data_IF_612531420056
#
_entry.id   IF_612531420056
#
_cell.length_a   1.000
_cell.length_b   1.000
_cell.length_c   1.000
_cell.angle_alpha   90.00
_cell.angle_beta   90.00
_cell.angle_gamma   90.00
#
_symmetry.space_group_name_H-M   'P 1'
#
loop_
_entity.id
_entity.type
_entity.pdbx_description
1 polymer ?
#
# COMPACT_ATOMS: atom_id res chain seq x y z
N UNK A 1 -21.73 -26.90 8.90
CA UNK A 1 -22.28 -26.11 7.50
C UNK A 1 -20.94 -26.01 7.08
N UNK A 2 -19.95 -27.22 6.15
CA UNK A 2 -18.84 -27.02 5.05
C UNK A 2 -19.00 -25.83 4.27
N UNK A 3 -18.34 -24.65 4.56
CA UNK A 3 -18.34 -23.37 4.16
C UNK A 3 -18.02 -23.77 2.63
N UNK A 4 -18.45 -23.60 1.17
CA UNK A 4 -18.15 -23.25 0.01
C UNK A 4 -17.25 -22.38 -0.61
N UNK A 5 -15.95 -22.23 0.01
CA UNK A 5 -15.13 -21.39 -0.57
C UNK A 5 -14.97 -20.87 -2.37
N UNK A 6 -15.36 -21.36 -2.54
CA UNK A 6 -15.34 -21.07 -3.96
C UNK A 6 -16.17 -20.35 -4.44
N UNK A 7 -17.72 -20.54 -3.99
CA UNK A 7 -18.85 -19.93 -3.52
C UNK A 7 -18.37 -18.61 -3.54
N UNK A 8 -18.09 -18.59 -2.33
CA UNK A 8 -17.92 -17.16 -1.78
C UNK A 8 -16.82 -16.20 -2.22
N UNK A 9 -15.86 -16.91 -2.93
CA UNK A 9 -15.12 -16.27 -3.92
C UNK A 9 -15.66 -15.81 -5.44
N UNK A 10 -16.57 -16.67 -5.78
CA UNK A 10 -16.96 -16.45 -7.66
C UNK A 10 -18.17 -14.84 -6.77
N UNK A 11 -18.97 -15.38 -5.69
CA UNK A 11 -19.81 -13.94 -5.59
C UNK A 11 -19.29 -12.66 -4.76
N UNK A 12 -18.28 -12.98 -4.41
CA UNK A 12 -17.00 -11.67 -3.96
C UNK A 12 -16.93 -10.63 -5.10
N UNK A 13 -16.06 -11.79 -6.22
CA UNK A 13 -15.22 -11.23 -7.30
C UNK A 13 -16.61 -10.30 -8.16
N UNK A 14 -17.31 -11.30 -8.58
CA UNK A 14 -19.08 -10.64 -9.10
C UNK A 14 -19.59 -9.61 -9.11
N UNK A 15 -19.56 -9.49 -6.98
CA UNK A 15 -19.89 -8.29 -6.84
C UNK A 15 -18.92 -7.00 -6.63
N UNK A 16 -17.77 -7.16 -6.61
CA UNK A 16 -16.90 -6.36 -6.55
C UNK A 16 -16.51 -5.62 -8.40
N UNK A 17 -16.82 -6.31 -9.03
CA UNK A 17 -16.50 -5.78 -10.62
C UNK A 17 -17.75 -4.91 -10.68
N UNK A 18 -18.92 -5.31 -9.84
CA UNK A 18 -19.91 -4.41 -10.45
C UNK A 18 -19.70 -2.65 -9.57
N UNK A 19 -19.11 -3.00 -7.90
CA UNK A 19 -19.41 -2.31 -7.12
C UNK A 19 -18.26 -1.44 -6.76
N UNK A 20 -16.97 -1.95 -7.48
CA UNK A 20 -15.63 -1.24 -7.82
C UNK A 20 -15.55 0.22 -7.47
N UNK A 21 -15.09 1.04 -6.64
CA UNK A 21 -14.69 1.93 -6.49
C UNK A 21 -13.59 2.69 -8.02
N UNK A 22 -13.79 3.70 -8.83
CA UNK A 22 -12.86 4.09 -9.61
C UNK A 22 -11.73 5.01 -8.45
N UNK A 23 -10.95 4.67 -8.55
CA UNK A 23 -9.77 4.86 -7.62
C UNK A 23 -8.72 5.41 -8.69
N UNK A 24 -7.70 6.27 -8.70
CA UNK A 24 -6.30 6.79 -9.44
C UNK A 24 -5.61 5.34 -9.14
N UNK A 25 -5.02 5.08 -8.20
CA UNK A 25 -4.08 3.72 -7.76
C UNK A 25 -4.71 2.65 -7.75
N UNK A 26 -6.20 2.14 -8.46
CA UNK A 26 -6.25 1.37 -9.16
C UNK A 26 -5.88 1.15 -10.52
N UNK A 27 -5.89 2.00 -10.91
CA UNK A 27 -6.03 2.33 -12.57
C UNK A 27 -4.14 2.12 -12.97
N UNK A 28 -3.06 1.46 -12.20
CA UNK A 28 -1.97 1.39 -12.77
C UNK A 28 -1.75 0.06 -11.81
N UNK A 29 -0.88 -0.52 -12.13
CA UNK A 29 -0.01 -1.99 -11.59
C UNK A 29 1.77 -1.27 -11.41
N UNK A 30 1.77 -0.12 -11.20
CA UNK A 30 3.22 0.55 -11.17
C UNK A 30 3.32 0.37 -9.07
N UNK A 31 4.56 -0.75 -9.01
CA UNK A 31 4.57 -0.37 -7.50
C UNK A 31 5.02 1.16 -6.76
N UNK A 32 5.32 2.42 -7.74
CA UNK A 32 5.67 3.58 -6.71
C UNK A 32 4.57 4.57 -6.16
N UNK A 33 3.54 4.11 -7.13
CA UNK A 33 2.13 5.16 -7.41
C UNK A 33 1.31 4.25 -6.40
N UNK A 34 1.08 2.98 -6.15
CA UNK A 34 0.70 2.33 -5.47
C UNK A 34 1.27 2.24 -4.06
N UNK A 35 2.45 2.09 -3.76
CA UNK A 35 2.95 2.31 -2.56
C UNK A 35 2.73 3.57 -2.11
N UNK A 36 2.84 5.14 -2.68
CA UNK A 36 2.14 6.50 -2.33
C UNK A 36 0.67 6.06 -2.00
N UNK A 37 0.11 5.85 -2.65
CA UNK A 37 -1.34 5.76 -1.73
C UNK A 37 -1.87 4.82 -0.76
N UNK A 38 -0.98 3.72 -0.24
CA UNK A 38 -1.51 3.09 0.45
C UNK A 38 -0.33 3.74 1.75
N UNK A 39 0.67 4.21 1.33
CA UNK A 39 0.84 5.34 2.51
C UNK A 39 0.12 6.35 3.42
N UNK A 40 -0.53 7.16 2.14
CA UNK A 40 -1.41 8.23 2.57
C UNK A 40 -2.72 8.05 2.75
N UNK A 41 -3.41 6.44 2.26
CA UNK A 41 -4.50 6.15 3.51
C UNK A 41 -5.01 5.56 4.84
N UNK A 42 -3.02 5.24 5.21
CA UNK A 42 -3.37 5.20 6.43
C UNK A 42 -3.49 6.07 7.37
N UNK A 43 -4.80 5.68 8.08
CA UNK A 43 -5.51 6.83 8.85
C UNK A 43 -6.72 7.98 7.93
N UNK A 44 -6.56 7.68 6.73
CA UNK A 44 -6.51 8.98 5.76
C UNK A 44 -7.79 8.34 5.14
N UNK A 45 -9.15 9.21 5.23
CA UNK A 45 -10.54 9.04 4.01
C UNK A 45 -10.15 9.26 2.93
N UNK A 46 -10.19 8.17 1.78
CA UNK A 46 -10.19 8.00 0.86
C UNK A 46 -10.41 9.55 0.05
N UNK A 47 -11.39 10.09 -0.13
CA UNK A 47 -11.85 11.35 -0.66
C UNK A 47 -10.96 12.60 -0.27
N UNK A 48 -10.43 12.62 1.08
CA UNK A 48 -9.29 13.48 1.43
C UNK A 48 -7.78 12.81 0.53
N UNK A 49 -7.87 11.59 0.53
CA UNK A 49 -6.43 10.90 0.07
C UNK A 49 -6.13 11.48 -1.46
N UNK A 50 -7.41 11.19 -2.32
CA UNK A 50 -7.25 11.50 -3.54
C UNK A 50 -6.43 12.48 -4.01
N UNK A 51 -6.62 13.85 -3.34
CA UNK A 51 -6.11 14.98 -3.90
C UNK A 51 -4.85 15.06 -3.49
N UNK A 52 -4.34 14.70 -1.92
CA UNK A 52 -2.82 14.53 -1.92
C UNK A 52 -2.56 13.83 -2.59
N UNK A 53 -2.92 12.85 -2.92
CA UNK A 53 -1.93 11.52 -4.15
C UNK A 53 -1.47 12.21 -5.21
N UNK A 54 -2.68 12.71 -5.52
CA UNK A 54 -2.48 13.80 -7.38
C UNK A 54 -1.54 14.30 -7.11
N UNK A 55 -1.50 15.17 -6.00
CA UNK A 55 -0.50 16.65 -6.20
C UNK A 55 1.03 16.03 -5.88
N UNK A 56 0.87 14.65 -4.76
CA UNK A 56 2.24 14.31 -4.98
C UNK A 56 2.88 13.79 -6.07
N UNK A 57 2.06 12.90 -6.73
CA UNK A 57 2.67 11.93 -7.94
C UNK A 57 2.95 13.40 -8.97
N UNK A 58 2.28 14.25 -9.26
CA UNK A 58 2.42 15.65 -10.28
C UNK A 58 3.37 16.03 -9.53
N UNK A 59 4.17 16.10 -8.69
CA UNK A 59 5.20 16.94 -8.20
C UNK A 59 6.41 15.83 -8.04
N UNK A 60 6.14 14.57 -7.90
CA UNK A 60 7.63 13.48 -7.42
C UNK A 60 6.57 12.27 -8.46
N UNK A 61 7.07 12.28 -9.55
CA UNK A 61 6.46 11.41 -10.37
C UNK A 61 7.04 10.00 -10.48
N UNK A 62 8.25 9.96 -9.80
CA UNK A 62 9.09 8.48 -9.78
C UNK A 62 9.50 8.81 -8.68
N UNK A 63 10.03 7.55 -7.73
CA UNK A 63 10.78 7.10 -6.84
C UNK A 63 11.99 8.48 -6.45
N UNK A 64 12.42 8.77 -7.73
CA UNK A 64 14.09 8.86 -7.38
C UNK A 64 13.79 10.81 -7.33
N UNK A 65 13.02 11.24 -8.28
CA UNK A 65 12.26 12.53 -8.05
C UNK A 65 11.74 12.87 -6.28
N UNK A 66 11.30 11.93 -5.95
CA UNK A 66 11.00 12.13 -4.14
C UNK A 66 12.15 11.35 -3.28
N UNK A 67 13.00 10.85 -3.73
CA UNK A 67 14.37 10.64 -3.38
C UNK A 67 14.63 11.52 -3.04
N UNK A 68 15.16 12.61 -4.27
CA UNK A 68 16.16 13.99 -4.53
C UNK A 68 15.67 15.25 -4.04
N UNK A 69 14.16 15.44 -3.64
CA UNK A 69 13.61 16.30 -2.99
C UNK A 69 14.16 16.32 -1.52
N UNK A 70 13.96 17.34 -1.05
CA UNK A 70 14.50 17.99 0.35
C UNK A 70 13.05 17.84 1.53
N UNK A 71 13.27 17.32 2.49
CA UNK A 71 12.14 17.02 3.49
C UNK A 71 11.42 17.97 3.91
N UNK A 72 11.64 19.27 3.81
CA UNK A 72 10.88 20.41 4.15
C UNK A 72 10.09 20.83 2.47
N UNK A 73 10.57 20.38 1.62
CA UNK A 73 9.61 20.05 0.07
C UNK A 73 8.67 18.97 0.09
N UNK A 74 8.93 17.98 0.44
CA UNK A 74 7.58 16.04 1.09
C UNK A 74 7.04 17.14 2.01
N UNK A 75 7.29 17.75 3.04
CA UNK A 75 6.60 17.77 3.90
C UNK A 75 5.88 19.15 3.50
N UNK A 76 5.92 19.98 2.97
CA UNK A 76 4.89 21.00 2.27
C UNK A 76 3.99 20.46 1.47
N UNK A 77 4.05 19.17 0.67
CA UNK A 77 2.96 18.61 -0.16
C UNK A 77 2.08 18.23 0.73
N UNK A 78 2.64 17.28 1.53
CA UNK A 78 1.96 16.50 2.98
C UNK A 78 1.05 17.70 3.98
N UNK A 79 0.84 18.71 3.94
CA UNK A 79 0.60 19.81 4.86
C UNK A 79 -0.65 19.55 4.82
N UNK A 80 -1.33 19.20 5.97
CA UNK A 80 -3.09 19.14 6.00
C UNK A 80 -2.98 17.86 6.50
N UNK A 81 -2.37 16.70 6.03
CA UNK A 81 -2.60 14.85 5.84
C UNK A 81 -2.92 14.65 7.53
N UNK A 82 -1.60 15.43 8.43
CA UNK A 82 -1.34 15.19 9.76
C UNK A 82 -0.17 14.01 9.72
N UNK A 83 0.00 13.48 10.98
CA UNK A 83 0.62 12.42 10.94
C UNK A 83 2.09 12.27 10.06
N UNK A 84 2.91 13.49 9.85
CA UNK A 84 4.09 13.15 9.61
C UNK A 84 5.11 12.86 9.51
N UNK A 85 5.06 11.97 10.35
CA UNK A 85 5.65 10.79 10.60
C UNK A 85 5.60 9.60 9.27
N UNK A 86 4.64 9.88 8.59
CA UNK A 86 4.38 9.07 7.58
C UNK A 86 5.27 9.81 5.97
N UNK A 87 5.05 10.84 6.09
CA UNK A 87 5.78 11.78 5.12
C UNK A 87 7.16 11.39 4.96
N UNK A 88 7.47 11.62 6.75
CA UNK A 88 9.53 11.44 6.76
C UNK A 88 9.68 9.92 6.44
N UNK A 89 9.10 8.74 6.85
CA UNK A 89 9.64 7.49 6.51
C UNK A 89 9.14 6.87 5.02
N UNK A 90 8.04 7.79 4.65
CA UNK A 90 8.23 7.90 2.61
C UNK A 90 9.39 8.31 2.00
N UNK A 91 9.58 9.62 2.69
CA UNK A 91 10.82 10.01 2.06
C UNK A 91 12.08 9.33 2.27
N UNK A 92 12.26 9.14 3.35
CA UNK A 92 13.39 8.00 3.94
C UNK A 92 14.02 6.62 2.80
N UNK A 93 12.45 6.40 3.10
CA UNK A 93 12.24 4.89 1.72
C UNK A 93 12.29 5.32 0.48
N UNK A 94 12.19 6.42 -0.36
CA UNK A 94 12.18 7.01 -1.22
C UNK A 94 13.70 6.78 -1.45
N UNK A 95 14.72 7.19 -0.73
CA UNK A 95 15.92 7.58 -0.77
C UNK A 95 16.72 6.26 -0.88
N UNK A 96 16.31 5.39 0.32
CA UNK A 96 17.03 3.58 0.43
C UNK A 96 16.42 3.10 -0.82
N UNK A 97 15.73 3.29 -1.49
CA UNK A 97 14.74 2.90 -2.89
C UNK A 97 15.70 2.99 -3.93
N UNK A 98 15.70 4.35 -4.09
CA UNK A 98 16.57 4.90 -4.86
C UNK A 98 18.46 4.44 -4.93
N UNK A 99 18.63 4.29 -3.91
CA UNK A 99 20.19 3.97 -3.75
C UNK A 99 20.32 2.38 -4.10
N UNK A 100 19.54 1.95 -3.50
CA UNK A 100 19.60 0.34 -4.06
C UNK A 100 19.27 -0.01 -5.76
N UNK A 101 17.96 0.57 -6.22
CA UNK A 101 17.93 0.67 -7.54
C UNK A 101 19.38 1.09 -8.28
N UNK A 102 19.77 2.03 -8.09
CA UNK A 102 21.37 2.55 -8.68
C UNK A 102 21.75 1.55 -8.75
N UNK A 103 22.58 0.80 -7.53
CA UNK A 103 23.39 -0.12 -7.25
C UNK A 103 23.89 -0.89 -8.04
N UNK A 104 22.34 -1.85 -8.23
CA UNK A 104 21.95 -2.87 -8.86
C UNK A 104 21.36 -3.27 -10.00
N UNK A 105 21.44 -1.76 -10.55
CA UNK A 105 20.81 -1.40 -11.89
C UNK A 105 19.30 -2.05 -12.60
N UNK A 106 18.81 -2.18 -11.64
CA UNK A 106 17.25 -2.79 -11.29
C UNK A 106 16.37 -1.91 -11.64
N UNK A 107 14.89 -1.91 -11.48
CA UNK A 107 13.74 -1.31 -11.48
C UNK A 107 13.19 -1.86 -10.21
N UNK A 108 12.00 -1.14 -9.88
CA UNK A 108 11.24 -1.55 -9.05
C UNK A 108 10.59 -3.33 -9.44
N UNK A 109 10.54 -3.64 -10.70
CA UNK A 109 9.89 -4.45 -11.02
C UNK A 109 10.95 -5.65 -11.03
N UNK A 110 11.83 -5.57 -10.92
CA UNK A 110 12.95 -6.36 -11.06
C UNK A 110 13.05 -7.06 -9.35
N UNK A 111 12.63 -6.99 -8.39
CA UNK A 111 12.99 -7.60 -7.48
C UNK A 111 12.34 -8.73 -7.13
N UNK A 112 13.34 -9.85 -6.86
CA UNK A 112 13.27 -11.39 -6.82
C UNK A 112 12.44 -11.12 -5.32
N UNK A 113 12.76 -10.89 -3.90
CA UNK A 113 11.56 -10.96 -2.64
C UNK A 113 11.00 -9.70 -2.85
N UNK A 114 9.90 -9.81 -3.48
CA UNK A 114 8.75 -8.53 -3.33
C UNK A 114 8.57 -8.08 -2.03
N UNK A 115 8.00 -8.68 -1.25
CA UNK A 115 7.35 -8.93 0.46
C UNK A 115 8.86 -7.99 1.35
N UNK A 116 9.67 -9.04 1.43
CA UNK A 116 11.09 -8.75 1.89
C UNK A 116 11.06 -7.79 1.78
N UNK A 117 11.44 -6.77 0.65
CA UNK A 117 12.22 -5.77 0.09
C UNK A 117 11.12 -4.50 0.47
N UNK A 118 9.99 -4.94 0.33
CA UNK A 118 9.19 -3.62 1.01
C UNK A 118 9.18 -3.60 2.75
N UNK A 119 9.34 -4.98 2.99
CA UNK A 119 9.00 -4.83 4.52
C UNK A 119 9.84 -4.47 5.49
N UNK A 120 11.52 -4.56 4.56
CA UNK A 120 12.39 -3.85 4.99
C UNK A 120 12.54 -2.07 4.80
N UNK A 121 11.69 -1.56 4.64
CA UNK A 121 11.40 -0.14 4.39
C UNK A 121 11.11 0.44 5.76
N UNK A 122 11.40 2.05 5.70
CA UNK A 122 10.99 2.57 7.01
C UNK A 122 9.30 3.12 6.81
N UNK A 123 8.22 3.02 7.73
CA UNK A 123 7.32 3.14 7.56
C UNK A 123 6.16 1.98 7.13
N UNK A 124 6.58 0.90 6.47
CA UNK A 124 5.83 0.01 5.92
C UNK A 124 6.02 -1.44 6.87
N UNK A 125 5.01 -1.82 7.39
CA UNK A 125 4.20 -2.86 7.90
C UNK A 125 3.92 -4.43 7.28
N UNK A 126 3.50 -5.10 7.35
CA UNK A 126 3.05 -6.85 7.29
C UNK A 126 2.14 -6.14 6.37
N UNK A 127 1.20 -5.35 6.46
CA UNK A 127 0.09 -4.98 5.71
C UNK A 127 0.67 -4.13 4.63
N UNK A 128 1.12 -3.16 4.50
CA UNK A 128 1.46 -2.34 3.36
C UNK A 128 2.22 -2.93 2.23
N UNK A 129 3.22 -3.72 2.87
CA UNK A 129 3.91 -5.12 2.16
C UNK A 129 3.23 -5.96 1.56
N UNK A 130 2.13 -6.14 2.64
CA UNK A 130 1.27 -7.22 1.83
C UNK A 130 0.61 -6.83 0.53
N UNK A 131 -0.10 -5.70 1.07
CA UNK A 131 -0.90 -4.91 -0.19
C UNK A 131 -0.30 -4.87 -1.16
N UNK A 132 1.30 -4.29 -1.06
CA UNK A 132 2.03 -3.75 -2.40
C UNK A 132 2.36 -4.67 -3.03
N UNK A 133 2.48 -6.12 -2.68
CA UNK A 133 3.03 -7.38 -3.35
C UNK A 133 2.19 -7.94 -4.40
N UNK A 134 0.78 -8.17 -3.75
CA UNK A 134 -0.59 -8.13 -4.60
C UNK A 134 -1.11 -7.00 -5.30
N UNK A 135 -0.87 -6.02 -5.57
CA UNK A 135 -1.40 -4.93 -6.39
C UNK A 135 -0.55 -4.84 -7.33
N UNK A 136 0.69 -4.24 -7.01
CA UNK A 136 1.50 -3.92 -8.32
C UNK A 136 2.27 -5.17 -8.61
N UNK A 137 2.45 -6.66 -8.20
CA UNK A 137 3.15 -7.71 -8.51
C UNK A 137 2.11 -8.71 -8.68
N UNK A 138 0.85 -8.64 -8.36
CA UNK A 138 0.01 -10.16 -8.51
C UNK A 138 0.52 -11.33 -7.97
N UNK A 139 0.82 -10.68 -6.71
CA UNK A 139 1.83 -12.02 -5.62
C UNK A 139 0.44 -12.43 -4.89
N UNK A 140 0.72 -13.68 -4.13
CA UNK A 140 -0.60 -14.02 -3.75
C UNK A 140 -0.29 -13.75 -1.80
N UNK A 141 -0.12 -12.60 -1.41
CA UNK A 141 -0.15 -12.30 -0.28
C UNK A 141 -1.15 -11.23 0.09
N UNK A 142 -2.06 -11.49 1.51
CA UNK A 142 -2.70 -10.97 2.17
C UNK A 142 -2.67 -9.77 2.62
N UNK A 143 -3.60 -8.72 2.28
CA UNK A 143 -3.54 -7.31 3.16
C UNK A 143 -4.42 -7.53 3.98
N UNK A 144 -4.00 -8.03 5.35
CA UNK A 144 -4.72 -8.32 6.81
C UNK A 144 -5.01 -7.00 7.47
N UNK A 145 -5.97 -6.11 7.05
CA UNK A 145 -6.13 -5.11 8.17
C UNK A 145 -8.05 -5.36 9.17
N UNK A 146 -7.94 -4.69 10.32
CA UNK A 146 -8.85 -4.42 10.78
C UNK A 146 -10.43 -5.35 10.53
N UNK A 147 -10.89 -4.69 9.20
CA UNK A 147 -11.69 -4.96 8.45
C UNK A 147 -12.30 -6.44 8.21
N UNK A 148 -11.06 -6.60 7.41
CA UNK A 148 -10.89 -8.35 6.96
C UNK A 148 -10.51 -9.07 8.15
N UNK A 149 -9.92 -8.80 8.88
CA UNK A 149 -10.18 -9.41 10.21
C UNK A 149 -11.65 -9.77 10.60
N UNK A 150 -12.45 -9.05 10.66
CA UNK A 150 -13.17 -8.64 11.29
C UNK A 150 -14.41 -9.25 10.11
N UNK A 151 -14.36 -9.51 9.38
CA UNK A 151 -15.21 -10.12 8.24
C UNK A 151 -14.79 -11.77 8.57
N UNK A 152 -13.78 -11.88 8.43
CA UNK A 152 -13.27 -13.42 8.66
C UNK A 152 -13.63 -13.93 9.65
N UNK A 153 -13.03 -13.52 10.61
CA UNK A 153 -13.62 -13.81 12.21
C UNK A 153 -15.07 -14.30 12.30
N UNK A 154 -16.13 -13.46 11.48
CA UNK A 154 -17.39 -13.56 11.35
C UNK A 154 -17.82 -14.63 10.50
N UNK A 155 -17.25 -14.86 9.58
CA UNK A 155 -17.52 -15.70 8.59
C UNK A 155 -17.27 -17.34 8.70
N UNK A 156 -15.61 -17.32 9.60
CA UNK A 156 -15.35 -18.85 10.26
C UNK A 156 -15.62 -19.22 11.36
N UNK A 157 -16.15 -18.12 12.26
CA UNK A 157 -17.36 -17.89 13.31
C UNK A 157 -15.41 -18.58 14.46
N UNK A 158 -14.69 -17.64 14.34
CA UNK A 158 -12.97 -16.91 15.32
C UNK A 158 -13.56 -16.49 16.07
N UNK A 159 -13.53 -17.03 17.07
CA UNK A 159 -13.31 -16.20 18.54
C UNK A 159 -11.92 -15.62 19.28
N UNK A 160 -11.24 -15.97 17.90
CA UNK A 160 -9.79 -15.82 18.67
C UNK A 160 -9.80 -14.06 18.36
N UNK A 161 -9.09 -13.76 19.84
CA UNK A 161 -8.81 -12.07 19.85
C UNK A 161 -7.88 -11.21 19.14
N UNK A 162 -8.46 -10.13 18.71
CA UNK A 162 -8.03 -9.36 17.57
C UNK A 162 -6.43 -9.00 17.84
N UNK A 163 -5.92 -8.92 19.28
CA UNK A 163 -5.14 -8.04 19.79
C UNK A 163 -3.67 -8.99 19.29
N UNK A 164 -3.93 -10.16 19.44
CA UNK A 164 -3.02 -11.27 19.89
C UNK A 164 -1.65 -10.91 19.11
N UNK A 165 -0.45 -9.93 19.50
CA UNK A 165 0.48 -10.09 18.45
C UNK A 165 1.40 -11.54 18.64
N UNK A 166 0.99 -12.00 17.41
CA UNK A 166 1.86 -13.20 17.52
C UNK A 166 3.26 -12.52 16.74
#
# INVERSE_FOLDING_TARGET
LQMNHSLIHNRLYLWYQQNARVLPWRETDDPYPIWVSEIILQQTRVNQGIHYYLRLLQRFPTVQSLAEATEDEVLLYWQGLGYYSRARNMHRAAKLIAERLQQSALSLRDIDDVFAFWRSLPGIGDYTAGAISSFAYDLPYIAMDGNVYRVLSRLYDCEIPFDTTL
#
